data_IF_939367759389
#
_entry.id   IF_939367759389
#
_cell.length_a   1.000
_cell.length_b   1.000
_cell.length_c   1.000
_cell.angle_alpha   90.00
_cell.angle_beta   90.00
_cell.angle_gamma   90.00
#
_symmetry.space_group_name_H-M   'P 1'
#
loop_
_entity.id
_entity.type
_entity.pdbx_description
1 polymer ?
#
# COMPACT_ATOMS: atom_id res chain seq x y z
N UNK A 1 15.82 -2.31 1.16
CA UNK A 1 14.86 -1.60 -0.25
C UNK A 1 14.05 -0.79 0.16
N UNK A 2 13.19 0.39 -0.37
CA UNK A 2 12.63 1.40 0.15
C UNK A 2 10.98 0.93 0.03
N UNK A 3 10.58 1.66 1.09
CA UNK A 3 9.10 1.25 2.31
C UNK A 3 8.30 1.37 0.96
N UNK A 4 8.19 2.20 -0.16
CA UNK A 4 7.05 2.69 -1.28
C UNK A 4 7.44 1.27 -2.03
N UNK A 5 8.83 0.87 -2.49
CA UNK A 5 9.31 -0.04 -3.43
C UNK A 5 8.39 -1.56 -2.86
N UNK A 6 8.17 -1.94 -1.71
CA UNK A 6 7.52 -2.87 -0.40
C UNK A 6 6.45 -2.79 -1.21
N UNK A 7 5.29 -2.03 -0.49
CA UNK A 7 4.15 -1.47 -0.79
C UNK A 7 3.56 -1.86 -2.55
N UNK A 8 4.37 -1.25 -3.05
CA UNK A 8 4.18 -0.78 -4.30
C UNK A 8 4.74 -2.86 -5.52
N UNK A 9 5.33 -3.51 -4.75
CA UNK A 9 5.25 -5.13 -5.14
C UNK A 9 4.49 -5.32 -4.64
N UNK A 10 3.41 -5.35 -3.47
CA UNK A 10 2.56 -6.18 -2.80
C UNK A 10 1.12 -5.59 -3.76
N UNK A 11 1.17 -4.33 -4.45
CA UNK A 11 0.01 -4.31 -4.75
C UNK A 11 0.01 -4.77 -6.57
N UNK A 12 1.30 -4.99 -7.03
CA UNK A 12 1.85 -5.46 -8.51
C UNK A 12 1.30 -7.24 -8.20
N UNK A 13 1.67 -7.61 -6.73
CA UNK A 13 1.32 -9.04 -7.13
C UNK A 13 -0.17 -9.42 -6.54
N UNK A 14 -1.40 -8.44 -6.13
CA UNK A 14 -1.58 -8.75 -5.78
C UNK A 14 -3.14 -8.84 -7.28
N UNK A 15 -4.30 -9.76 -7.19
CA UNK A 15 -5.11 -10.40 -8.01
C UNK A 15 -6.29 -9.55 -7.33
N UNK A 16 -6.82 -9.01 -6.12
CA UNK A 16 -7.68 -8.32 -5.29
C UNK A 16 -7.38 -7.16 -4.65
N UNK A 17 -7.77 -6.24 -4.20
CA UNK A 17 -7.85 -5.25 -3.27
C UNK A 17 -7.23 -6.13 -2.23
N UNK A 18 -5.97 -5.17 -1.52
CA UNK A 18 -5.08 -5.29 -0.51
C UNK A 18 -5.35 -4.55 1.15
N UNK A 19 -5.81 -4.93 2.13
CA UNK A 19 -5.72 -4.65 3.00
C UNK A 19 -5.20 -3.83 3.99
N UNK A 20 -5.31 -2.89 4.17
CA UNK A 20 -4.24 -1.98 4.74
C UNK A 20 -3.14 -2.68 5.88
N UNK A 21 -3.46 -3.54 6.60
CA UNK A 21 -2.71 -4.51 7.74
C UNK A 21 -1.71 -5.16 6.51
N UNK A 22 -2.36 -5.53 5.57
CA UNK A 22 -1.63 -6.82 5.11
C UNK A 22 -0.64 -5.94 4.42
N UNK A 23 -0.51 -5.00 3.43
CA UNK A 23 -0.32 -3.92 3.08
C UNK A 23 1.59 -3.41 3.97
N UNK A 24 1.14 -3.08 5.19
CA UNK A 24 1.81 -2.39 5.91
C UNK A 24 2.87 -3.92 6.90
N UNK A 25 2.16 -5.16 6.44
CA UNK A 25 3.26 -6.09 6.93
C UNK A 25 4.32 -6.38 6.23
N UNK A 26 4.52 -5.79 4.94
CA UNK A 26 5.34 -5.84 4.11
C UNK A 26 6.46 -4.81 4.31
N UNK A 27 6.19 -4.19 5.05
CA UNK A 27 7.43 -3.07 5.87
C UNK A 27 7.01 -2.99 7.41
N UNK A 28 7.47 -4.10 8.52
CA UNK A 28 7.10 -4.22 9.91
C UNK A 28 7.90 -3.28 10.43
N UNK A 29 9.23 -3.26 10.33
CA UNK A 29 10.32 -2.27 10.80
C UNK A 29 9.49 -0.94 11.63
N UNK A 30 8.96 -0.37 10.05
CA UNK A 30 8.70 1.10 10.74
C UNK A 30 7.11 1.37 10.36
N UNK A 31 6.25 0.98 11.17
CA UNK A 31 4.77 1.04 10.55
C UNK A 31 4.35 2.30 10.11
N UNK A 32 4.79 3.15 11.15
CA UNK A 32 4.21 4.70 10.82
C UNK A 32 4.77 5.22 9.74
N UNK A 33 5.52 4.72 8.96
CA UNK A 33 6.78 4.93 7.55
C UNK A 33 5.94 4.73 6.65
N UNK A 34 5.80 3.36 7.05
CA UNK A 34 4.83 2.56 6.06
C UNK A 34 2.95 3.46 5.67
N UNK A 35 2.72 3.41 6.54
CA UNK A 35 1.46 4.25 6.75
C UNK A 35 1.38 5.69 6.27
N UNK A 36 2.60 6.23 6.43
CA UNK A 36 2.58 7.98 5.87
C UNK A 36 3.15 7.12 4.13
N UNK A 37 3.69 6.59 4.12
CA UNK A 37 4.17 6.54 2.48
C UNK A 37 2.71 5.05 1.79
N UNK A 38 2.11 5.09 2.26
CA UNK A 38 0.63 4.68 1.97
C UNK A 38 -0.23 5.48 1.43
N UNK A 39 -0.32 6.50 2.60
CA UNK A 39 -0.73 8.29 2.45
C UNK A 39 -0.52 8.83 1.57
N UNK A 40 0.99 9.30 0.81
CA UNK A 40 1.46 9.73 -0.21
C UNK A 40 1.21 9.03 -1.47
N UNK A 41 1.20 7.40 -1.85
CA UNK A 41 0.82 6.63 -2.76
C UNK A 41 -0.88 7.18 -2.97
N UNK A 42 -1.42 7.55 -2.28
CA UNK A 42 -2.81 7.91 -2.83
C UNK A 42 -3.56 9.13 -3.31
N UNK A 43 -2.18 9.83 -2.51
CA UNK A 43 -2.12 11.38 -2.62
C UNK A 43 -1.54 11.56 -4.09
N UNK A 44 -0.86 10.72 -4.48
CA UNK A 44 0.33 10.74 -5.98
C UNK A 44 -0.53 9.99 -6.95
N UNK A 45 -1.58 9.60 -6.81
CA UNK A 45 -2.74 8.62 -7.68
C UNK A 45 -2.06 6.93 -8.04
N UNK A 46 -1.73 6.19 -7.06
CA UNK A 46 -0.26 5.43 -7.25
C UNK A 46 -1.18 4.48 -6.91
N UNK A 47 -2.06 4.28 -5.76
CA UNK A 47 -2.70 3.40 -4.90
C UNK A 47 -4.25 4.32 -4.81
N UNK A 48 -5.17 3.25 -4.97
CA UNK A 48 -6.46 3.86 -5.10
C UNK A 48 -7.48 2.92 -3.56
N UNK A 49 -8.26 4.33 -3.00
CA UNK A 49 -8.48 3.77 -1.55
C UNK A 49 -9.57 2.76 -1.95
N UNK A 50 -10.68 1.96 -1.08
CA UNK A 50 -11.08 1.05 -1.75
C UNK A 50 -11.95 1.01 -0.71
N UNK A 51 -13.45 1.09 -0.65
CA UNK A 51 -13.95 0.44 0.62
C UNK A 51 -13.79 -0.61 1.57
N UNK A 52 -13.88 -0.15 3.08
CA UNK A 52 -13.39 -1.57 3.95
C UNK A 52 -11.65 -1.56 4.28
N UNK A 53 -11.19 -0.27 3.74
CA UNK A 53 -9.65 0.17 4.48
C UNK A 53 -8.73 -1.13 3.56
N UNK A 54 -9.02 -0.95 2.17
CA UNK A 54 -8.39 -1.84 1.08
C UNK A 54 -7.93 -0.84 0.28
N UNK A 55 -6.95 -1.43 -0.56
CA UNK A 55 -6.02 -0.80 -1.65
C UNK A 55 -5.72 -1.50 -3.10
N UNK A 56 -6.00 -0.88 -4.04
CA UNK A 56 -5.69 -1.67 -5.31
C UNK A 56 -5.03 -0.75 -6.35
N UNK A 57 -4.29 -1.02 -7.14
CA UNK A 57 -3.42 -0.23 -8.66
C UNK A 57 -4.95 0.80 -9.04
N UNK A 58 -4.77 2.14 -9.28
CA UNK A 58 -5.60 2.65 -10.32
C UNK A 58 -6.01 1.96 -11.38
N UNK A 59 -7.36 2.11 -11.95
CA UNK A 59 -7.84 1.32 -12.99
C UNK A 59 -7.33 2.36 -14.11
#
# INVERSE_FOLDING_TARGET
RQVRGALMAVLRGASAPVGRTDLLAAWPQESDRASRCLDSLVRDGLAEPLEGDRFALPS
#
